data_IF_962610966820
#
_entry.id   IF_962610966820
#
_cell.length_a   1.000
_cell.length_b   1.000
_cell.length_c   1.000
_cell.angle_alpha   90.00
_cell.angle_beta   90.00
_cell.angle_gamma   90.00
#
_symmetry.space_group_name_H-M   'P 1'
#
loop_
_entity.id
_entity.type
_entity.pdbx_description
1 polymer ?
#
# COMPACT_ATOMS: atom_id res chain seq x y z
N UNK A 1 -5.71 -14.27 23.94
CA UNK A 1 -5.63 -14.41 22.42
C UNK A 1 -4.08 -13.55 22.20
N UNK A 2 -3.00 -13.99 21.49
CA UNK A 2 -2.46 -13.40 21.04
C UNK A 2 -2.41 -11.86 20.73
N UNK A 3 -1.56 -10.98 21.32
CA UNK A 3 -2.01 -9.76 20.40
C UNK A 3 -0.76 -9.71 19.22
N UNK A 4 -1.17 -10.39 18.02
CA UNK A 4 -0.29 -10.53 17.34
C UNK A 4 -0.44 -9.16 16.11
N UNK A 5 0.01 -8.72 16.18
CA UNK A 5 0.39 -7.21 15.56
C UNK A 5 1.29 -7.54 13.70
N UNK A 6 0.40 -7.57 12.94
CA UNK A 6 1.16 -7.53 11.77
C UNK A 6 2.30 -6.19 11.16
N UNK A 7 3.11 -6.23 10.67
CA UNK A 7 4.55 -5.54 10.28
C UNK A 7 4.23 -5.61 8.97
N UNK A 8 4.12 -4.41 8.52
CA UNK A 8 4.03 -3.30 7.02
C UNK A 8 5.49 -2.86 7.26
N UNK A 9 6.78 -3.27 6.00
CA UNK A 9 8.01 -2.16 5.54
C UNK A 9 7.28 -1.47 4.76
N UNK A 10 6.94 0.00 4.66
CA UNK A 10 6.76 0.30 3.31
C UNK A 10 7.80 1.62 2.76
N UNK A 11 7.96 1.63 1.55
CA UNK A 11 9.37 2.44 0.75
C UNK A 11 8.54 3.53 0.76
N UNK A 12 9.53 4.57 0.36
CA UNK A 12 8.67 5.76 0.04
C UNK A 12 8.81 6.01 -1.00
N UNK A 13 9.94 6.32 -1.82
CA UNK A 13 10.58 6.48 -3.09
C UNK A 13 9.97 5.81 -4.66
N UNK A 14 9.14 6.03 -5.42
CA UNK A 14 8.35 5.44 -6.25
C UNK A 14 7.03 4.56 -5.52
N UNK A 15 7.00 4.32 -4.15
CA UNK A 15 6.19 3.76 -3.41
C UNK A 15 5.04 4.64 -2.88
N UNK A 16 5.61 5.09 -1.63
CA UNK A 16 4.73 6.16 -1.00
C UNK A 16 4.43 7.64 -2.23
N UNK A 17 5.41 7.90 -2.46
CA UNK A 17 5.61 9.20 -2.95
C UNK A 17 6.06 9.13 -4.26
N UNK A 18 5.85 9.70 -5.60
CA UNK A 18 6.32 9.93 -6.41
C UNK A 18 7.60 11.15 -6.83
N UNK A 19 8.88 10.51 -6.90
CA UNK A 19 10.21 11.09 -6.54
C UNK A 19 10.78 11.45 -7.70
N UNK A 20 11.30 12.68 -7.62
CA UNK A 20 12.89 12.66 -8.35
C UNK A 20 14.22 13.22 -7.57
N UNK A 21 14.55 12.02 -6.96
CA UNK A 21 15.35 12.17 -5.39
C UNK A 21 15.98 13.86 -5.72
N UNK A 22 16.38 14.12 -4.62
CA UNK A 22 15.63 14.30 -3.37
C UNK A 22 14.13 14.83 -3.50
N UNK A 23 14.31 15.33 -4.45
CA UNK A 23 12.55 15.98 -4.79
C UNK A 23 11.36 15.13 -4.70
N UNK A 24 10.64 15.74 -3.85
CA UNK A 24 9.19 14.79 -3.22
C UNK A 24 7.97 15.84 -4.52
N UNK A 25 7.82 14.83 -5.45
CA UNK A 25 7.06 15.54 -7.19
C UNK A 25 5.06 15.41 -6.37
N UNK A 26 4.52 14.05 -5.89
CA UNK A 26 3.64 14.15 -5.41
C UNK A 26 3.31 12.80 -4.93
N UNK A 27 1.85 12.71 -3.93
CA UNK A 27 1.62 11.56 -3.34
C UNK A 27 1.32 10.18 -4.25
N UNK A 28 1.22 9.47 -3.86
CA UNK A 28 0.98 8.25 -3.83
C UNK A 28 -0.48 7.67 -3.08
N UNK A 29 -2.03 8.41 -3.18
CA UNK A 29 -3.21 7.95 -3.13
C UNK A 29 -3.45 6.93 -2.19
N UNK A 30 -3.44 6.01 -3.05
CA UNK A 30 -3.83 4.35 -2.85
C UNK A 30 -2.74 4.03 -1.84
N UNK A 31 -1.66 4.18 -2.08
CA UNK A 31 -0.66 3.40 -1.02
C UNK A 31 -1.07 4.18 0.19
N UNK A 32 -1.24 5.50 0.21
CA UNK A 32 -1.47 6.17 1.75
C UNK A 32 -2.45 5.70 2.30
N UNK A 33 -3.49 5.40 1.68
CA UNK A 33 -4.86 5.14 2.10
C UNK A 33 -4.82 3.29 2.73
N UNK A 34 -4.16 2.94 1.54
CA UNK A 34 -4.26 1.63 2.32
C UNK A 34 -3.17 1.43 3.26
N UNK A 35 -2.05 1.91 3.72
CA UNK A 35 -1.30 1.99 5.00
C UNK A 35 -2.03 2.84 6.10
N UNK A 36 -2.62 3.79 6.16
CA UNK A 36 -3.74 4.01 7.03
C UNK A 36 -4.73 3.43 7.72
N UNK A 37 -5.52 2.54 6.69
CA UNK A 37 -6.54 0.96 6.66
C UNK A 37 -5.52 -0.36 7.32
N UNK A 38 -4.77 -0.19 6.84
CA UNK A 38 -3.53 -1.05 7.53
C UNK A 38 -3.39 -0.95 9.21
N UNK A 39 -2.68 0.31 9.16
CA UNK A 39 -2.54 0.96 10.96
C UNK A 39 -4.02 1.01 11.88
N UNK A 40 -5.02 1.28 11.37
CA UNK A 40 -6.60 1.56 11.55
C UNK A 40 -7.05 -0.10 12.39
N UNK A 41 -6.49 -1.10 11.50
CA UNK A 41 -6.46 -2.22 11.89
C UNK A 41 -5.48 -3.15 12.81
N UNK A 42 -4.62 -2.34 13.18
CA UNK A 42 -3.75 -2.46 14.36
C UNK A 42 -2.65 -2.98 13.77
N UNK A 43 -1.90 -3.10 12.81
CA UNK A 43 -0.70 -3.04 12.08
C UNK A 43 -0.01 -2.13 12.46
N UNK A 44 1.30 -2.59 12.86
CA UNK A 44 2.37 -1.67 12.56
C UNK A 44 2.91 -1.07 11.04
N UNK A 45 2.95 0.12 11.05
CA UNK A 45 3.43 0.50 9.78
C UNK A 45 5.34 0.91 10.00
N UNK A 46 6.07 0.18 9.62
CA UNK A 46 8.05 0.86 9.68
C UNK A 46 7.90 1.45 8.29
N UNK A 47 7.98 2.90 8.07
CA UNK A 47 9.15 3.43 6.85
C UNK A 47 10.29 2.60 6.57
N UNK A 48 10.29 2.03 5.66
CA UNK A 48 11.51 1.80 4.98
C UNK A 48 11.89 2.07 3.78
N UNK A 49 13.22 2.67 3.92
CA UNK A 49 13.52 3.80 2.61
C UNK A 49 15.20 3.76 2.75
N UNK A 50 15.82 4.18 1.46
CA UNK A 50 17.07 4.39 1.34
C UNK A 50 17.65 5.86 1.76
N UNK A 51 16.51 7.12 2.19
CA UNK A 51 16.73 8.07 2.50
C UNK A 51 17.25 8.21 4.44
N UNK A 52 18.02 9.49 4.06
CA UNK A 52 19.07 9.45 5.07
C UNK A 52 19.02 11.09 5.64
N UNK A 53 18.97 11.69 7.14
CA UNK A 53 19.16 12.84 7.13
C UNK A 53 18.11 13.60 6.93
N UNK A 54 18.35 14.75 6.76
CA UNK A 54 17.40 15.92 5.77
C UNK A 54 16.68 15.31 5.05
N UNK A 55 16.86 14.54 4.30
CA UNK A 55 15.86 13.66 3.20
C UNK A 55 15.11 12.74 3.75
N UNK A 56 15.09 12.08 4.93
CA UNK A 56 14.75 11.19 5.63
C UNK A 56 13.78 12.08 6.56
N UNK A 57 13.58 13.12 7.38
CA UNK A 57 12.86 13.93 8.01
C UNK A 57 11.83 14.81 7.19
N UNK A 58 12.18 15.24 5.59
CA UNK A 58 11.60 15.35 4.87
C UNK A 58 10.38 14.59 3.95
N UNK A 59 10.92 13.57 4.16
CA UNK A 59 10.27 12.40 3.62
C UNK A 59 9.00 12.25 4.79
N UNK A 60 9.43 11.65 6.44
CA UNK A 60 8.33 11.66 7.47
C UNK A 60 7.67 12.47 7.53
N UNK A 61 8.00 14.12 7.39
CA UNK A 61 6.82 14.89 7.96
C UNK A 61 6.16 15.10 6.50
N UNK A 62 6.16 14.85 4.92
CA UNK A 62 5.43 14.81 3.89
C UNK A 62 4.67 13.97 4.56
N UNK A 63 4.88 12.50 4.87
CA UNK A 63 3.70 11.67 4.91
C UNK A 63 2.39 12.50 6.07
N UNK A 64 3.41 12.80 7.01
CA UNK A 64 2.52 13.53 7.96
C UNK A 64 1.69 14.39 8.22
N UNK A 65 1.73 15.04 7.11
CA UNK A 65 1.17 15.85 6.28
C UNK A 65 -0.36 15.46 5.23
N UNK A 66 0.11 14.49 4.91
CA UNK A 66 -1.08 13.29 4.58
C UNK A 66 -1.73 12.53 5.51
N UNK A 67 -1.54 12.64 6.89
CA UNK A 67 -2.10 11.91 7.81
C UNK A 67 -1.53 10.45 8.07
N UNK A 68 -0.18 10.13 7.61
CA UNK A 68 0.58 9.01 7.70
C UNK A 68 1.75 9.48 8.90
N UNK A 69 1.68 8.50 9.90
CA UNK A 69 2.40 8.41 11.02
C UNK A 69 3.34 6.96 10.95
N UNK A 70 4.14 6.70 11.11
CA UNK A 70 4.80 5.65 11.68
C UNK A 70 5.31 4.93 12.57
N UNK A 71 5.45 3.85 13.12
CA UNK A 71 5.32 3.10 14.19
C UNK A 71 7.10 3.06 14.90
N UNK A 72 7.52 3.10 13.23
CA UNK A 72 9.05 3.09 13.14
C UNK A 72 9.68 3.43 11.96
N UNK A 73 10.81 4.03 11.92
CA UNK A 73 11.54 4.65 10.59
C UNK A 73 12.86 3.82 10.65
N UNK A 74 13.17 2.76 9.43
CA UNK A 74 14.58 2.16 9.48
C UNK A 74 15.00 1.38 10.87
N UNK A 75 14.12 0.74 11.25
CA UNK A 75 14.27 0.11 12.44
C UNK A 75 13.52 -1.08 12.52
N UNK A 76 14.03 -2.09 13.20
CA UNK A 76 13.22 -2.75 13.77
C UNK A 76 12.37 -3.08 14.87
N UNK A 77 11.09 -3.35 14.84
CA UNK A 77 10.35 -3.34 16.05
C UNK A 77 10.69 -4.39 17.02
N UNK A 78 11.22 -3.25 18.48
CA UNK A 78 11.51 -4.17 19.48
C UNK A 78 11.57 -5.27 20.07
N UNK A 79 10.66 -5.59 20.29
CA UNK A 79 9.85 -6.91 20.50
C UNK A 79 10.46 -8.15 19.69
N UNK A 80 10.59 -7.66 18.72
CA UNK A 80 11.67 -8.72 17.37
C UNK A 80 12.59 -9.06 17.45
N UNK A 81 13.21 -7.80 18.31
CA UNK A 81 14.85 -7.77 18.22
C UNK A 81 14.94 -8.96 19.56
N UNK A 82 14.28 -8.44 20.55
CA UNK A 82 14.67 -9.52 22.25
C UNK A 82 14.09 -10.61 21.93
N UNK A 83 12.83 -10.65 20.75
CA UNK A 83 12.55 -12.57 20.67
C UNK A 83 13.58 -13.32 19.81
N UNK A 84 14.35 -12.57 18.86
CA UNK A 84 15.28 -13.52 18.06
C UNK A 84 16.91 -13.05 18.38
N UNK A 85 16.92 -12.24 19.78
CA UNK A 85 18.51 -11.76 20.25
C UNK A 85 19.27 -11.21 19.57
N UNK A 86 18.39 -10.74 18.18
CA UNK A 86 19.32 -10.00 17.37
C UNK A 86 18.74 -8.87 16.55
N UNK A 87 19.44 -7.66 16.09
CA UNK A 87 18.89 -6.33 15.22
C UNK A 87 19.60 -6.29 13.58
N UNK A 88 19.03 -7.75 12.93
CA UNK A 88 19.50 -7.86 11.91
C UNK A 88 18.77 -6.67 10.93
N UNK A 89 20.18 -6.15 9.80
CA UNK A 89 19.93 -4.79 9.10
C UNK A 89 18.84 -5.00 8.23
N UNK A 90 18.06 -6.31 7.73
CA UNK A 90 16.83 -6.95 6.89
C UNK A 90 15.91 -6.86 8.14
N UNK A 91 15.07 -5.36 8.36
CA UNK A 91 14.45 -5.68 9.45
C UNK A 91 13.09 -6.86 9.03
N UNK A 92 12.29 -7.52 10.13
CA UNK A 92 11.70 -8.04 9.80
C UNK A 92 10.40 -7.31 9.79
N UNK A 93 9.33 -8.07 8.45
CA UNK A 93 8.22 -7.20 8.07
C UNK A 93 7.40 -8.68 8.16
N UNK A 94 6.08 -8.65 7.83
CA UNK A 94 5.10 -9.90 6.87
C UNK A 94 4.81 -9.37 5.77
N UNK A 95 4.77 -8.30 5.30
CA UNK A 95 5.04 -8.17 4.12
C UNK A 95 5.79 -6.46 3.37
N UNK A 96 6.35 -6.17 2.52
CA UNK A 96 7.08 -5.47 1.92
C UNK A 96 6.42 -4.62 0.64
N UNK A 97 6.30 -3.18 0.87
CA UNK A 97 5.48 -2.56 0.29
C UNK A 97 6.72 -1.77 -0.04
N UNK A 98 6.72 -1.92 -1.69
CA UNK A 98 7.66 -1.83 -2.14
C UNK A 98 8.17 -1.92 -4.16
N UNK A 99 7.75 -0.68 -4.56
CA UNK A 99 8.14 -0.18 -6.20
C UNK A 99 9.40 -0.93 -6.82
N UNK A 100 10.31 -1.53 -6.16
CA UNK A 100 11.03 -2.47 -6.53
C UNK A 100 11.10 -3.83 -5.87
N UNK A 101 10.50 -4.70 -4.91
CA UNK A 101 10.05 -5.89 -4.92
C UNK A 101 9.65 -6.65 -5.88
N UNK A 102 10.28 -7.49 -6.16
CA UNK A 102 9.49 -8.54 -7.25
C UNK A 102 9.63 -9.99 -6.58
N UNK A 103 8.49 -10.60 -6.66
CA UNK A 103 8.45 -11.66 -5.77
C UNK A 103 7.92 -12.99 -6.67
N UNK A 104 8.75 -13.49 -7.35
CA UNK A 104 7.82 -14.82 -8.63
C UNK A 104 6.79 -15.49 -7.69
N UNK A 105 7.01 -15.84 -6.70
CA UNK A 105 6.12 -16.87 -5.67
C UNK A 105 4.65 -15.94 -5.48
N UNK A 106 4.66 -15.02 -5.19
CA UNK A 106 3.85 -14.42 -4.64
C UNK A 106 3.10 -12.99 -5.97
N UNK A 107 3.83 -12.79 -7.17
CA UNK A 107 2.88 -12.88 -7.73
C UNK A 107 1.44 -13.32 -8.43
N UNK A 108 1.14 -14.55 -8.76
CA UNK A 108 0.43 -15.08 -8.63
C UNK A 108 -0.90 -15.65 -7.68
N UNK A 109 -0.13 -15.59 -6.60
CA UNK A 109 -1.34 -14.98 -5.26
C UNK A 109 -1.63 -14.11 -5.46
N UNK A 110 -1.47 -13.00 -5.80
CA UNK A 110 -1.78 -11.45 -5.30
C UNK A 110 -2.59 -11.30 -6.32
N UNK A 111 -2.35 -11.57 -7.74
CA UNK A 111 -3.62 -11.67 -8.97
C UNK A 111 -4.49 -12.98 -8.55
N UNK A 112 -4.48 -14.15 -7.75
CA UNK A 112 -5.49 -14.86 -7.21
C UNK A 112 -6.17 -14.18 -6.26
N UNK A 113 -5.51 -13.45 -5.32
CA UNK A 113 -6.65 -12.93 -4.41
C UNK A 113 -7.36 -11.61 -4.77
N UNK A 114 -6.53 -10.51 -5.80
CA UNK A 114 -7.38 -9.76 -6.40
C UNK A 114 -8.81 -9.65 -7.13
N UNK A 115 -8.24 -11.00 -7.42
CA UNK A 115 -9.54 -11.57 -8.73
C UNK A 115 -10.50 -11.76 -7.72
N UNK A 116 -10.27 -13.11 -6.54
CA UNK A 116 -11.32 -13.16 -5.73
C UNK A 116 -12.05 -11.89 -4.89
N UNK A 117 -10.69 -11.11 -4.84
CA UNK A 117 -11.51 -10.12 -3.85
C UNK A 117 -13.05 -8.77 -4.88
N UNK A 118 -12.33 -9.08 -6.41
CA UNK A 118 -13.21 -7.93 -7.34
C UNK A 118 -14.38 -9.20 -7.21
N UNK A 119 -14.75 -10.41 -7.55
CA UNK A 119 -15.27 -11.46 -7.76
C UNK A 119 -16.64 -11.23 -6.47
N UNK A 120 -15.71 -11.30 -5.04
CA UNK A 120 -16.54 -11.27 -4.42
C UNK A 120 -17.26 -9.79 -3.71
N UNK A 121 -16.83 -8.63 -3.90
CA UNK A 121 -17.38 -7.29 -3.74
C UNK A 121 -18.14 -7.39 -5.43
N UNK A 122 -17.81 -7.59 -6.30
CA UNK A 122 -19.18 -7.70 -7.83
C UNK A 122 -20.78 -8.27 -6.85
N UNK A 123 -20.49 -9.75 -6.11
CA UNK A 123 -21.57 -10.01 -5.06
C UNK A 123 -22.88 -9.40 -4.70
N UNK A 124 -22.33 -7.80 -4.04
CA UNK A 124 -23.05 -6.95 -3.24
C UNK A 124 -24.02 -5.83 -4.21
N UNK A 125 -23.10 -6.06 -5.44
CA UNK A 125 -24.27 -5.36 -6.65
C UNK A 125 -24.91 -6.09 -7.24
N UNK A 126 -26.34 -5.43 -6.55
CA UNK A 126 -27.55 -6.35 -7.69
C UNK A 126 -27.72 -6.73 -8.96
N UNK A 127 -28.19 -7.45 -9.45
CA UNK A 127 -28.42 -7.53 -11.02
C UNK A 127 -28.61 -6.26 -11.74
N UNK A 128 -29.53 -5.62 -11.01
CA UNK A 128 -30.11 -4.35 -12.15
C UNK A 128 -28.65 -3.07 -11.81
N UNK A 129 -28.12 -2.65 -10.81
CA UNK A 129 -27.23 -2.39 -10.80
C UNK A 129 -26.12 -2.32 -12.28
N UNK A 130 -26.14 -3.29 -12.26
CA UNK A 130 -24.91 -4.56 -13.00
C UNK A 130 -25.26 -4.26 -14.63
N UNK A 131 -26.64 -4.32 -14.70
CA UNK A 131 -27.26 -4.03 -16.12
C UNK A 131 -27.14 -2.55 -16.69
N UNK A 132 -27.69 -1.47 -15.21
CA UNK A 132 -27.27 -0.34 -15.95
C UNK A 132 -26.10 0.21 -15.68
N UNK A 133 -24.86 -0.14 -15.26
CA UNK A 133 -23.63 -0.07 -15.36
C UNK A 133 -23.57 -0.26 -17.18
N UNK A 134 -23.82 -1.28 -17.57
CA UNK A 134 -23.13 -2.51 -18.63
C UNK A 134 -24.30 -0.76 -19.56
N UNK A 135 -25.41 -0.90 -19.49
CA UNK A 135 -26.13 0.04 -20.29
C UNK A 135 -25.28 1.16 -20.36
N UNK A 136 -24.93 2.29 -19.38
CA UNK A 136 -24.69 3.42 -19.82
C UNK A 136 -23.26 3.46 -20.29
N UNK A 137 -22.25 2.41 -20.36
CA UNK A 137 -20.87 2.15 -20.76
C UNK A 137 -21.36 2.10 -22.56
N UNK A 138 -22.14 1.00 -22.66
CA UNK A 138 -23.11 1.37 -24.28
C UNK A 138 -23.06 2.00 -25.20
N UNK A 139 -23.85 2.56 -24.14
CA UNK A 139 -24.67 3.96 -24.60
C UNK A 139 -23.20 5.23 -24.87
N UNK A 140 -22.55 4.91 -24.35
CA UNK A 140 -21.01 6.11 -24.09
C UNK A 140 -20.25 5.47 -25.23
N UNK A 141 -19.99 4.52 -25.53
CA UNK A 141 -19.33 3.57 -26.55
C UNK A 141 -20.19 4.13 -27.81
N UNK A 142 -21.81 3.98 -27.91
CA UNK A 142 -21.90 4.04 -29.22
C UNK A 142 -22.28 6.23 -29.81
N UNK A 143 -21.99 6.70 -28.11
CA UNK A 143 -21.88 8.15 -28.86
C UNK A 143 -20.48 8.78 -29.49
N UNK A 144 -19.35 8.06 -29.21
CA UNK A 144 -17.98 7.85 -28.81
C UNK A 144 -18.16 7.38 -30.85
N UNK A 145 -19.01 6.84 -30.99
CA UNK A 145 -18.60 6.20 -32.46
C UNK A 145 -19.54 6.84 -33.30
N UNK A 146 -19.91 7.75 -32.53
CA UNK A 146 -21.04 8.63 -33.81
C UNK A 146 -22.02 8.09 -34.25
N UNK A 147 -22.59 6.77 -33.66
CA UNK A 147 -23.73 5.79 -33.99
C UNK A 147 -25.26 6.81 -33.20
N UNK A 148 -24.73 7.24 -32.32
CA UNK A 148 -26.54 8.03 -31.12
C UNK A 148 -25.80 9.50 -31.16
#
# INVERSE_FOLDING_TARGET
MSDYRKIYAVDFDGTLAQTRFPEIIRPNIPVFMLCKTLKRNGAIIILWTCRCGKDLDDAVEYCKKYGLEFDYINENVPENIEKWGNDSRKIFAHEYIDDKSWSPIREKKWHDRMAKAFMHGAGSVTTATQLLLIAAIICLLLKVAGIL
#
